data_IF_490531955972
#
_entry.id   IF_490531955972
#
_cell.length_a   1.000
_cell.length_b   1.000
_cell.length_c   1.000
_cell.angle_alpha   90.00
_cell.angle_beta   90.00
_cell.angle_gamma   90.00
#
_symmetry.space_group_name_H-M   'P 1'
#
loop_
_entity.id
_entity.type
_entity.pdbx_description
1 polymer ?
#
# COMPACT_ATOMS: atom_id res chain seq x y z
N UNK A 1 12.56 25.93 -1.13
CA UNK A 1 12.83 24.32 -0.95
C UNK A 1 12.38 23.65 -2.68
N UNK A 2 13.43 23.06 -2.61
CA UNK A 2 13.48 22.91 -4.50
C UNK A 2 12.52 21.62 -4.32
N UNK A 3 11.15 21.51 -5.14
CA UNK A 3 10.88 19.78 -5.08
C UNK A 3 11.81 19.71 -6.03
N UNK A 4 11.66 17.81 -6.10
CA UNK A 4 12.24 16.95 -6.59
C UNK A 4 11.23 16.47 -7.97
N UNK A 5 11.02 16.42 -9.09
CA UNK A 5 10.58 16.19 -9.96
C UNK A 5 10.22 14.49 -9.87
N UNK A 6 8.98 14.03 -10.76
CA UNK A 6 8.69 12.67 -10.23
C UNK A 6 9.67 11.97 -10.81
N UNK A 7 10.37 11.93 -11.98
CA UNK A 7 11.13 11.29 -12.27
C UNK A 7 11.93 10.95 -11.22
N UNK A 8 12.87 12.04 -10.79
CA UNK A 8 14.23 11.67 -10.18
C UNK A 8 13.76 11.30 -8.73
N UNK A 9 12.31 11.32 -8.05
CA UNK A 9 11.70 10.59 -6.73
C UNK A 9 11.79 9.22 -7.35
N UNK A 10 11.26 8.42 -8.54
CA UNK A 10 10.76 7.50 -8.80
C UNK A 10 12.67 6.57 -9.14
N UNK A 11 13.53 7.17 -9.43
CA UNK A 11 14.46 7.06 -9.60
C UNK A 11 15.32 6.75 -8.52
N UNK A 12 15.36 7.10 -7.66
CA UNK A 12 15.75 7.38 -6.29
C UNK A 12 15.48 5.89 -5.33
N UNK A 13 13.46 5.92 -5.47
CA UNK A 13 13.30 4.96 -5.12
C UNK A 13 13.52 3.26 -5.67
N UNK A 14 13.92 3.22 -6.86
CA UNK A 14 14.15 1.78 -7.55
C UNK A 14 15.43 1.80 -6.87
N UNK A 15 16.36 2.28 -6.01
CA UNK A 15 17.60 1.44 -5.52
C UNK A 15 17.11 1.60 -4.10
N UNK A 16 16.19 1.71 -3.68
CA UNK A 16 15.43 1.07 -2.10
C UNK A 16 14.92 -0.44 -2.32
N UNK A 17 15.38 -1.25 -1.78
CA UNK A 17 15.07 -2.50 -2.05
C UNK A 17 13.56 -2.85 -0.56
N UNK A 18 12.75 -3.49 -1.35
CA UNK A 18 11.51 -3.41 -0.32
C UNK A 18 11.05 -5.20 -0.47
N UNK A 19 10.57 -5.28 0.33
CA UNK A 19 9.75 -6.95 0.36
C UNK A 19 8.06 -6.80 -0.34
N UNK A 20 7.95 -7.67 -0.71
CA UNK A 20 6.40 -8.65 -2.04
C UNK A 20 5.79 -8.88 -1.06
N UNK A 21 4.81 -8.04 -0.81
CA UNK A 21 3.44 -8.68 0.11
C UNK A 21 2.29 -8.79 -0.68
N UNK A 22 1.59 -9.93 -0.86
CA UNK A 22 0.03 -9.61 -1.25
C UNK A 22 -0.90 -9.26 -0.22
N UNK A 23 -1.58 -7.99 -0.92
CA UNK A 23 -2.51 -7.93 0.52
C UNK A 23 -4.01 -8.07 0.20
N UNK A 24 -4.36 -8.72 0.62
CA UNK A 24 -5.97 -9.14 0.71
C UNK A 24 -7.08 -8.59 1.15
N UNK A 25 -8.51 -8.47 1.24
CA UNK A 25 -9.64 -8.09 1.84
C UNK A 25 -10.60 -8.98 1.37
N UNK A 26 -11.20 -9.46 2.54
CA UNK A 26 -12.54 -10.48 2.01
C UNK A 26 -13.64 -9.59 3.11
N UNK A 27 -15.08 -9.40 2.36
CA UNK A 27 -16.03 -8.57 3.36
C UNK A 27 -17.36 -8.15 2.15
N UNK A 28 -18.25 -7.44 2.73
CA UNK A 28 -19.32 -7.82 2.03
C UNK A 28 -19.53 -7.12 0.58
N UNK A 29 -18.34 -6.10 0.55
CA UNK A 29 -18.02 -5.54 -1.14
C UNK A 29 -17.10 -7.33 -1.91
N UNK A 30 -16.46 -8.07 -1.40
CA UNK A 30 -16.15 -9.29 -1.89
C UNK A 30 -14.90 -9.53 -1.55
N UNK A 31 -14.12 -10.30 -2.28
CA UNK A 31 -12.77 -10.20 -2.38
C UNK A 31 -11.89 -9.64 -3.50
N UNK A 32 -10.79 -9.24 -3.06
CA UNK A 32 -9.83 -8.49 -3.90
C UNK A 32 -8.11 -8.73 -3.18
N UNK A 33 -7.04 -8.76 -3.77
CA UNK A 33 -5.73 -8.19 -2.96
C UNK A 33 -5.03 -7.17 -4.53
N UNK A 34 -4.22 -7.08 -3.81
CA UNK A 34 -3.05 -6.59 -4.86
C UNK A 34 -1.79 -6.43 -4.27
N UNK A 35 -0.38 -6.68 -4.99
CA UNK A 35 1.04 -6.42 -4.88
C UNK A 35 1.40 -5.03 -4.11
N UNK A 36 2.02 -5.36 -3.63
CA UNK A 36 2.43 -4.06 -2.30
C UNK A 36 3.87 -4.29 -2.14
N UNK A 37 4.75 -3.06 -2.05
CA UNK A 37 6.08 -2.78 -1.39
C UNK A 37 5.77 -1.95 -0.44
N UNK A 38 5.27 -1.10 -0.43
CA UNK A 38 4.60 0.22 0.30
C UNK A 38 3.82 -0.31 1.64
N UNK A 39 4.87 -1.03 2.60
CA UNK A 39 4.01 -1.67 3.63
C UNK A 39 5.44 -1.75 4.51
N UNK A 40 5.00 -1.05 6.06
CA UNK A 40 6.00 -0.66 7.43
C UNK A 40 5.14 -1.13 8.74
N UNK A 41 5.90 -1.69 9.54
CA UNK A 41 5.51 -1.81 10.66
C UNK A 41 5.34 -0.53 11.42
N UNK A 42 4.32 -0.32 12.26
CA UNK A 42 4.15 0.58 13.20
C UNK A 42 4.24 0.98 14.35
N UNK A 43 3.77 -0.62 15.00
CA UNK A 43 4.51 -0.67 16.52
C UNK A 43 3.91 -1.80 16.65
N UNK A 44 4.23 -2.41 17.46
CA UNK A 44 3.89 -4.15 18.66
C UNK A 44 2.87 -4.02 19.62
N UNK A 45 2.84 -2.09 20.11
CA UNK A 45 1.94 -1.95 21.35
C UNK A 45 0.29 -0.82 20.94
N UNK A 46 -0.36 -0.96 20.57
CA UNK A 46 -1.22 -2.76 19.63
C UNK A 46 -0.05 -3.26 18.69
N UNK A 47 -0.08 -3.95 17.94
CA UNK A 47 0.25 -4.61 16.83
C UNK A 47 -0.45 -4.11 15.78
N UNK A 48 0.50 -2.96 15.15
CA UNK A 48 0.07 -2.54 13.90
C UNK A 48 0.85 -2.20 12.55
N UNK A 49 0.58 -2.20 11.78
CA UNK A 49 0.88 -2.26 10.03
C UNK A 49 0.25 -1.24 9.18
N UNK A 50 1.18 -0.67 8.52
CA UNK A 50 0.44 0.56 7.42
C UNK A 50 0.81 -0.09 6.54
N UNK A 51 0.06 0.11 5.34
CA UNK A 51 0.00 -0.37 4.03
C UNK A 51 -0.77 1.08 2.98
N UNK A 52 0.81 1.61 1.76
CA UNK A 52 -0.36 2.33 0.97
C UNK A 52 -0.89 1.66 -0.08
N UNK A 53 -2.07 2.01 -0.19
CA UNK A 53 -2.98 1.68 -1.52
C UNK A 53 -3.21 2.86 -2.43
N UNK A 54 -2.53 3.07 -3.71
CA UNK A 54 -3.54 4.01 -4.95
C UNK A 54 -4.92 4.10 -4.94
N UNK A 55 -5.32 5.36 -5.09
CA UNK A 55 -7.11 5.42 -4.66
C UNK A 55 -7.37 5.11 -6.61
N UNK A 56 -6.44 5.70 -7.04
CA UNK A 56 -6.82 5.02 -8.77
C UNK A 56 -6.32 3.74 -9.26
N UNK A 57 -6.63 2.53 -7.86
CA UNK A 57 -6.18 1.30 -8.49
C UNK A 57 -7.67 1.27 -8.43
N UNK A 58 -8.04 -0.05 -9.44
CA UNK A 58 -9.19 -1.31 -9.70
C UNK A 58 -9.71 -1.54 -8.38
N UNK A 59 -8.33 -2.21 -7.57
CA UNK A 59 -9.28 -2.58 -6.01
C UNK A 59 -9.84 -1.74 -4.92
N UNK A 60 -9.40 -0.13 -5.21
CA UNK A 60 -9.97 0.72 -3.91
C UNK A 60 -11.22 0.12 -3.75
N UNK A 61 -12.00 0.69 -4.98
CA UNK A 61 -13.82 0.41 -4.18
C UNK A 61 -14.12 -0.53 -3.05
N UNK A 62 -13.39 -1.83 -3.21
CA UNK A 62 -13.44 -2.71 -2.50
C UNK A 62 -12.83 -3.06 -0.78
N UNK A 63 -11.49 -2.05 -1.06
CA UNK A 63 -10.74 -2.18 0.38
C UNK A 63 -11.73 -0.76 0.73
N UNK A 64 -11.60 0.03 0.32
CA UNK A 64 -12.78 1.44 0.81
C UNK A 64 -13.69 0.79 1.74
N UNK A 65 -14.56 -0.18 1.00
CA UNK A 65 -15.85 -0.43 1.29
C UNK A 65 -15.80 -1.61 2.84
N UNK A 66 -14.67 -2.59 2.78
CA UNK A 66 -14.69 -3.50 3.42
C UNK A 66 -13.88 -2.97 4.68
N UNK A 67 -13.11 -2.15 4.76
CA UNK A 67 -12.14 -2.11 5.78
C UNK A 67 -11.61 -2.83 6.72
N UNK A 68 -11.50 -4.05 6.05
CA UNK A 68 -10.72 -4.90 6.60
C UNK A 68 -9.60 -5.31 5.35
N UNK A 69 -8.16 -6.18 6.44
CA UNK A 69 -7.09 -6.64 6.00
C UNK A 69 -6.87 -7.99 6.05
#
# INVERSE_FOLDING_TARGET
MNIVDQQTFRDAMSCMGAAVNIITTDGPAGRAGFTASAVCSVTDTPPTLLVCLNRGASVWPVFNENRTL
#
